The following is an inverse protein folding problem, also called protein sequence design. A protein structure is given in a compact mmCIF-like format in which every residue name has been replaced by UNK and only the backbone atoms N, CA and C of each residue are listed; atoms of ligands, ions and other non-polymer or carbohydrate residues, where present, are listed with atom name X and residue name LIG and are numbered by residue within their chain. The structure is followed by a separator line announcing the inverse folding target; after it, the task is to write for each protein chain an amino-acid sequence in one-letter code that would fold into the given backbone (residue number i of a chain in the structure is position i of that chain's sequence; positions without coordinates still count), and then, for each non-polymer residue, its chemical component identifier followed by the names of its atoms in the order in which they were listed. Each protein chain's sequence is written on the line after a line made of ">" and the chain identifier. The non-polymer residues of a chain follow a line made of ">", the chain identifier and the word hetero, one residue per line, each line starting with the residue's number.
data_IF_145144005644
#
_entry.id   IF_145144005644
#
_cell.length_a   1.000
_cell.length_b   1.000
_cell.length_c   1.000
_cell.angle_alpha   90.00
_cell.angle_beta   90.00
_cell.angle_gamma   90.00
#
_symmetry.space_group_name_H-M   'P 1'
#
loop_
_entity.id
_entity.type
_entity.pdbx_description
1 polymer ?
#
# COMPACT_ATOMS: atom_id res chain seq x y z
N UNK A 1 46.91 54.36 -2.26
CA UNK A 1 45.98 54.06 -1.69
C UNK A 1 45.33 52.84 -2.32
N UNK A 2 45.58 51.43 -1.68
CA UNK A 2 44.63 50.41 -2.17
C UNK A 2 43.54 50.68 -2.67
N UNK A 3 42.99 50.23 -3.58
CA UNK A 3 41.63 49.91 -4.28
C UNK A 3 41.52 48.30 -2.95
N UNK A 4 40.57 48.50 -1.91
CA UNK A 4 40.23 47.96 -1.04
C UNK A 4 38.92 46.96 -1.50
N UNK A 5 39.16 46.03 -1.43
CA UNK A 5 38.41 44.59 -2.24
C UNK A 5 36.81 44.59 -2.04
N UNK A 6 36.36 45.35 -2.38
CA UNK A 6 34.94 45.41 -2.73
C UNK A 6 34.17 44.22 -3.30
N UNK A 7 34.90 43.80 -3.97
CA UNK A 7 34.35 42.24 -4.52
C UNK A 7 34.44 41.15 -3.10
N UNK A 8 34.99 40.95 -2.34
CA UNK A 8 34.58 40.24 -0.86
C UNK A 8 33.21 40.54 -0.41
N UNK A 9 33.08 41.92 0.25
CA UNK A 9 31.96 42.23 0.35
C UNK A 9 30.78 41.79 0.23
N UNK A 10 30.73 42.36 -0.92
CA UNK A 10 29.40 41.74 -1.82
C UNK A 10 29.35 40.39 -1.93
N UNK A 11 30.25 39.26 -2.06
CA UNK A 11 29.88 38.06 -2.34
C UNK A 11 29.56 37.77 -1.27
N UNK A 12 30.17 38.12 0.20
CA UNK A 12 29.78 37.63 1.30
C UNK A 12 28.20 38.24 1.33
N UNK A 13 27.65 39.34 1.33
CA UNK A 13 26.01 39.61 1.42
C UNK A 13 25.24 38.92 0.64
N UNK A 14 25.91 38.51 -0.64
CA UNK A 14 24.95 37.79 -1.66
C UNK A 14 24.81 36.01 -1.20
N UNK A 15 25.96 35.73 -0.29
CA UNK A 15 25.73 34.28 0.46
C UNK A 15 25.03 34.40 1.47
N UNK A 16 24.83 35.43 2.17
CA UNK A 16 24.15 35.43 3.32
C UNK A 16 22.40 36.06 3.03
N UNK A 17 22.22 36.84 2.15
CA UNK A 17 21.28 36.93 1.38
C UNK A 17 20.33 35.75 0.39
N UNK A 18 21.25 34.37 0.00
CA UNK A 18 20.77 33.06 -0.37
C UNK A 18 20.39 32.67 0.80
N UNK A 19 21.28 32.41 2.15
CA UNK A 19 20.77 31.82 2.84
C UNK A 19 19.69 31.94 3.79
N UNK A 20 19.06 33.11 4.05
CA UNK A 20 18.34 33.58 4.26
C UNK A 20 17.17 33.25 3.61
N UNK A 21 16.94 33.48 2.56
CA UNK A 21 15.89 32.40 1.37
C UNK A 21 15.85 31.58 1.67
N UNK A 22 16.90 30.74 1.47
CA UNK A 22 16.86 28.94 1.61
C UNK A 22 16.42 28.49 2.85
N UNK A 23 16.57 29.47 4.16
CA UNK A 23 15.62 29.22 5.96
C UNK A 23 14.58 29.04 5.66
N UNK A 24 13.86 30.71 4.85
CA UNK A 24 12.62 30.82 4.72
C UNK A 24 12.09 29.48 3.92
N UNK A 25 12.40 29.02 2.85
CA UNK A 25 11.77 27.71 2.12
C UNK A 25 11.84 26.57 2.78
N UNK A 26 13.16 26.50 3.80
CA UNK A 26 13.42 25.40 4.42
C UNK A 26 12.10 25.12 5.76
N UNK A 27 11.62 26.46 6.63
CA UNK A 27 10.79 27.09 7.27
C UNK A 27 9.28 26.30 6.91
N UNK A 28 9.10 27.35 5.58
CA UNK A 28 7.50 26.31 4.34
C UNK A 28 7.95 25.09 4.50
N UNK A 29 8.82 24.19 4.60
CA UNK A 29 8.49 22.78 4.32
C UNK A 29 8.51 22.06 5.91
N UNK A 30 9.00 23.04 6.89
CA UNK A 30 8.94 22.21 8.54
C UNK A 30 7.43 22.45 8.77
N UNK A 31 7.38 23.48 8.56
CA UNK A 31 6.10 24.21 8.63
C UNK A 31 4.40 22.73 8.30
N UNK A 32 4.64 22.29 6.64
CA UNK A 32 4.21 21.17 6.11
C UNK A 32 4.10 20.07 7.10
N UNK A 33 5.76 19.36 6.84
CA UNK A 33 5.63 18.15 7.64
C UNK A 33 5.21 18.09 8.78
N UNK A 34 4.95 18.99 9.84
CA UNK A 34 5.10 18.88 11.01
C UNK A 34 4.09 19.86 11.57
N UNK A 35 3.20 20.14 10.52
CA UNK A 35 1.82 20.73 11.18
C UNK A 35 0.80 19.87 11.76
N UNK A 36 0.96 18.78 11.99
CA UNK A 36 0.13 18.37 13.28
C UNK A 36 1.04 18.03 14.60
N UNK A 37 2.24 18.48 14.58
CA UNK A 37 3.03 19.37 15.69
C UNK A 37 2.35 20.43 16.52
N UNK A 38 1.27 21.39 15.93
CA UNK A 38 1.21 22.81 16.25
C UNK A 38 -0.42 22.90 15.40
N UNK A 39 -0.82 22.19 15.14
CA UNK A 39 -2.24 21.88 14.59
C UNK A 39 -2.76 20.69 15.26
N UNK A 40 -4.04 20.29 15.25
CA UNK A 40 -4.56 19.48 15.98
C UNK A 40 -5.05 18.60 14.52
N UNK A 41 -5.41 17.37 15.04
CA UNK A 41 -6.04 16.55 14.13
C UNK A 41 -7.37 17.00 13.02
N UNK A 42 -8.15 17.47 13.95
CA UNK A 42 -9.38 18.28 13.50
C UNK A 42 -9.31 19.29 12.86
N UNK A 43 -8.23 19.76 12.57
CA UNK A 43 -7.58 20.90 11.65
C UNK A 43 -7.32 20.14 10.13
N UNK A 44 -7.18 19.10 10.39
CA UNK A 44 -6.06 18.62 8.90
C UNK A 44 -7.01 18.85 7.95
N UNK A 45 -8.34 19.41 7.69
CA UNK A 45 -9.70 19.59 6.21
C UNK A 45 -8.62 21.05 6.21
N UNK A 46 -8.01 22.14 6.74
CA UNK A 46 -7.20 23.23 6.87
C UNK A 46 -5.47 23.71 6.29
N UNK A 47 -5.10 22.40 6.25
CA UNK A 47 -3.70 21.81 6.19
C UNK A 47 -3.01 22.28 4.84
N UNK A 48 -3.83 22.19 3.92
CA UNK A 48 -3.49 22.17 2.49
C UNK A 48 -4.04 23.83 1.80
N UNK A 49 -4.68 24.44 2.79
CA UNK A 49 -5.22 26.12 2.61
C UNK A 49 -4.22 26.53 2.95
N UNK A 50 -3.78 25.90 4.60
CA UNK A 50 -2.41 27.27 5.45
C UNK A 50 -1.45 26.51 4.41
N UNK A 51 -0.93 25.68 4.12
CA UNK A 51 0.47 25.35 3.66
C UNK A 51 0.54 26.30 1.61
N UNK A 52 -0.85 26.50 1.42
CA UNK A 52 -0.67 27.06 0.31
C UNK A 52 -0.74 28.62 0.33
N UNK A 53 -1.05 29.11 1.82
CA UNK A 53 -1.05 30.65 2.35
C UNK A 53 0.28 31.22 2.46
N UNK A 54 1.20 29.96 3.28
CA UNK A 54 1.77 30.04 3.54
C UNK A 54 3.32 30.19 2.36
N UNK A 55 3.05 29.36 1.45
CA UNK A 55 3.49 29.11 0.27
C UNK A 55 3.75 30.37 0.00
N UNK A 56 2.31 31.08 -0.44
CA UNK A 56 1.84 32.46 -0.92
C UNK A 56 2.99 33.62 -0.34
N UNK A 57 3.19 33.48 0.90
CA UNK A 57 3.81 34.63 2.09
C UNK A 57 5.62 34.48 1.53
N UNK A 58 6.07 33.16 1.80
CA UNK A 58 7.48 32.78 1.29
C UNK A 58 7.71 33.00 0.04
N UNK A 59 6.76 32.87 -1.44
CA UNK A 59 7.05 33.28 -2.59
C UNK A 59 7.33 34.92 -2.72
N UNK A 60 6.53 35.32 -2.30
CA UNK A 60 6.63 37.20 -1.94
C UNK A 60 8.04 37.73 -1.43
N UNK A 61 8.19 37.09 -0.35
CA UNK A 61 9.44 37.50 -0.25
C UNK A 61 10.66 37.13 -0.95
N UNK A 62 10.46 36.03 -1.72
CA UNK A 62 11.90 35.66 -2.97
C UNK A 62 11.38 36.31 -4.36
N UNK A 63 10.17 36.75 -4.45
CA UNK A 63 10.25 37.99 -5.44
C UNK A 63 10.94 39.32 -5.23
N UNK A 64 11.01 39.87 -4.34
CA UNK A 64 11.59 40.95 -3.77
C UNK A 64 12.78 40.87 -4.02
N UNK A 65 13.84 39.78 -4.05
CA UNK A 65 15.10 39.21 -4.64
C UNK A 65 15.13 38.93 -5.77
N UNK A 66 13.97 38.69 -6.46
CA UNK A 66 13.87 38.12 -7.86
C UNK A 66 14.79 39.33 -9.00
N UNK A 67 15.00 40.24 -8.98
CA UNK A 67 15.98 41.08 -10.16
C UNK A 67 17.41 40.75 -9.51
N UNK A 68 17.75 40.43 -8.63
CA UNK A 68 19.05 40.51 -8.10
C UNK A 68 19.86 38.99 -8.28
N UNK A 69 19.04 37.83 -8.15
CA UNK A 69 19.40 36.69 -8.61
C UNK A 69 18.49 35.69 -9.46
N UNK A 70 17.90 36.47 -10.02
CA UNK A 70 17.10 35.83 -11.66
C UNK A 70 17.93 35.01 -12.16
N UNK A 71 19.36 34.53 -12.45
CA UNK A 71 20.64 34.24 -13.05
C UNK A 71 21.21 33.31 -12.15
N UNK A 72 20.60 33.22 -11.03
CA UNK A 72 21.46 32.37 -9.83
C UNK A 72 20.74 30.65 -9.81
N UNK A 73 21.43 29.38 -10.14
CA UNK A 73 20.81 28.61 -10.47
C UNK A 73 20.36 28.03 -8.61
N UNK A 74 20.82 28.58 -7.76
CA UNK A 74 20.72 28.46 -6.15
C UNK A 74 19.15 28.65 -6.02
N UNK A 75 19.23 30.44 -6.28
CA UNK A 75 17.68 31.01 -6.62
C UNK A 75 16.47 30.54 -6.61
N UNK A 76 16.85 29.98 -8.69
CA UNK A 76 15.57 29.10 -8.96
C UNK A 76 15.33 28.15 -8.98
N UNK A 77 16.52 27.03 -7.88
CA UNK A 77 15.84 26.25 -6.87
C UNK A 77 15.19 26.72 -6.04
N UNK A 78 15.33 27.52 -4.82
CA UNK A 78 14.92 27.66 -3.83
C UNK A 78 13.22 28.23 -4.18
N UNK A 79 12.85 29.02 -5.32
CA UNK A 79 11.22 29.45 -5.90
C UNK A 79 11.14 27.95 -6.85
N UNK A 80 11.76 27.22 -7.08
CA UNK A 80 10.83 26.35 -7.52
C UNK A 80 10.51 25.06 -6.84
N UNK A 81 11.53 25.00 -5.47
CA UNK A 81 10.96 24.38 -4.43
C UNK A 81 9.66 25.27 -3.76
N UNK A 82 10.09 26.43 -3.09
CA UNK A 82 8.62 27.23 -2.76
C UNK A 82 7.38 26.56 -3.83
N UNK A 83 7.14 26.80 -4.87
CA UNK A 83 6.29 26.46 -5.69
C UNK A 83 5.76 25.06 -5.82
N UNK A 84 6.52 24.27 -5.37
CA UNK A 84 6.70 22.64 -5.36
C UNK A 84 5.84 22.21 -3.83
N UNK A 85 5.47 23.00 -3.16
CA UNK A 85 5.58 22.26 -1.59
C UNK A 85 3.88 22.08 -1.97
N UNK A 86 3.03 22.88 -2.90
CA UNK A 86 1.69 22.45 -2.68
C UNK A 86 1.59 21.19 -3.77
N UNK A 87 0.52 19.75 -3.34
CA UNK A 87 0.92 18.70 -4.61
C UNK A 87 0.56 18.42 -5.72
N UNK A 88 0.03 19.88 -6.34
CA UNK A 88 -0.58 20.18 -7.92
C UNK A 88 0.67 20.28 -8.39
N UNK A 89 0.68 20.06 -9.61
CA UNK A 89 1.82 20.27 -10.58
C UNK A 89 1.63 21.73 -10.88
N UNK A 90 3.24 22.48 -10.90
CA UNK A 90 4.07 23.77 -11.21
C UNK A 90 4.16 24.08 -12.64
N UNK A 91 3.28 24.37 -13.56
CA UNK A 91 4.23 24.25 -14.79
C UNK A 91 5.37 25.79 -14.33
N UNK A 92 5.14 26.84 -14.08
CA UNK A 92 6.17 27.44 -13.43
C UNK A 92 7.29 26.93 -12.98
N UNK A 93 7.06 26.10 -11.72
CA UNK A 93 7.96 25.49 -11.23
C UNK A 93 8.87 24.24 -12.36
N UNK A 94 8.19 23.98 -12.93
CA UNK A 94 9.02 23.19 -13.96
C UNK A 94 9.84 23.88 -14.99
N UNK A 95 9.58 25.07 -15.42
CA UNK A 95 10.32 25.81 -16.34
C UNK A 95 11.50 26.60 -15.85
N UNK A 96 11.04 26.92 -14.49
CA UNK A 96 12.06 26.99 -13.54
C UNK A 96 13.61 26.17 -13.05
N UNK A 97 12.66 25.45 -12.54
CA UNK A 97 13.89 23.94 -12.49
C UNK A 97 14.21 23.22 -13.30
N UNK A 98 13.92 23.42 -14.53
CA UNK A 98 14.17 22.91 -15.90
C UNK A 98 15.45 23.84 -16.50
N UNK A 99 15.16 25.46 -15.95
CA UNK A 99 16.91 26.27 -15.91
C UNK A 99 17.75 26.03 -15.30
N UNK A 100 17.76 25.96 -14.54
CA UNK A 100 18.63 25.49 -12.84
C UNK A 100 19.14 24.43 -13.32
N UNK A 101 19.26 23.19 -13.44
CA UNK A 101 20.02 22.14 -14.07
C UNK A 101 20.45 22.31 -15.35
N UNK A 102 20.12 23.25 -16.57
CA UNK A 102 21.56 23.77 -17.50
C UNK A 102 21.57 24.59 -16.83
N UNK A 103 21.83 25.54 -15.66
CA UNK A 103 22.88 26.48 -15.55
C UNK A 103 23.82 25.63 -14.44
N UNK A 104 23.56 25.00 -13.83
CA UNK A 104 24.37 24.03 -13.27
C UNK A 104 23.77 22.62 -13.18
N UNK A 105 24.71 22.01 -13.65
CA UNK A 105 23.77 20.37 -14.06
C UNK A 105 24.53 19.74 -12.44
N UNK A 106 24.94 20.37 -11.95
CA UNK A 106 25.58 19.61 -10.54
C UNK A 106 24.80 19.42 -9.39
N UNK A 107 23.90 20.68 -9.06
CA UNK A 107 22.51 20.81 -8.36
C UNK A 107 21.84 19.73 -8.06
N UNK A 108 21.94 18.82 -7.31
CA UNK A 108 21.22 17.58 -7.18
C UNK A 108 19.71 17.52 -6.93
N UNK A 109 20.04 18.93 -6.29
CA UNK A 109 18.51 19.72 -5.33
C UNK A 109 17.63 20.13 -6.41
N UNK A 110 17.97 20.66 -7.23
CA UNK A 110 17.11 21.18 -8.72
C UNK A 110 16.78 19.47 -9.27
N UNK A 111 17.32 18.81 -9.53
CA UNK A 111 17.00 17.69 -10.23
C UNK A 111 15.94 16.84 -9.69
N UNK A 112 15.95 16.74 -7.76
CA UNK A 112 14.86 15.74 -7.47
C UNK A 112 13.79 16.63 -7.82
N UNK A 113 13.96 18.29 -7.10
CA UNK A 113 12.29 19.02 -7.36
C UNK A 113 11.97 18.41 -8.61
N UNK A 114 12.55 19.08 -9.44
CA UNK A 114 12.29 19.27 -11.30
C UNK A 114 11.09 17.32 -11.56
N UNK A 115 12.29 17.02 -10.72
CA UNK A 115 11.65 14.90 -10.60
C UNK A 115 10.41 14.90 -10.48
N UNK A 116 9.89 15.51 -9.01
CA UNK A 116 8.78 15.66 -8.43
C UNK A 116 7.61 16.39 -9.21
N UNK A 117 8.33 17.67 -10.00
CA UNK A 117 6.91 18.46 -10.67
C UNK A 117 6.92 17.19 -11.59
N UNK A 118 7.59 16.43 -12.27
CA UNK A 118 7.35 15.31 -13.40
C UNK A 118 6.03 14.51 -12.80
N UNK A 119 6.70 13.88 -11.91
CA UNK A 119 5.91 12.93 -11.30
C UNK A 119 4.13 13.33 -10.69
N UNK A 120 4.55 14.75 -10.30
CA UNK A 120 3.05 15.58 -10.02
C UNK A 120 2.21 15.64 -11.04
N UNK A 121 2.54 15.96 -12.64
CA UNK A 121 2.29 16.19 -13.93
C UNK A 121 2.16 14.71 -14.51
N UNK A 122 2.28 13.76 -13.88
CA UNK A 122 2.43 12.00 -14.07
C UNK A 122 3.33 11.25 -15.25
N UNK A 123 4.18 12.56 -15.85
CA UNK A 123 5.54 12.32 -16.58
C UNK A 123 6.53 11.16 -15.95
N UNK A 124 5.99 10.02 -15.41
CA UNK A 124 7.19 8.94 -14.83
C UNK A 124 8.44 8.65 -15.44
N UNK A 125 8.61 8.91 -16.72
CA UNK A 125 9.99 8.56 -17.47
C UNK A 125 10.31 9.98 -17.44
N UNK A 126 10.06 10.98 -17.62
CA UNK A 126 11.11 12.18 -17.30
C UNK A 126 10.98 12.22 -15.65
N UNK A 127 10.38 11.99 -14.64
CA UNK A 127 11.02 11.96 -13.34
C UNK A 127 11.92 10.79 -12.78
N UNK A 128 11.65 9.83 -13.38
CA UNK A 128 12.63 8.83 -13.19
C UNK A 128 14.33 9.33 -14.12
N UNK A 129 14.00 9.95 -15.16
CA UNK A 129 15.59 10.66 -15.76
C UNK A 129 15.80 11.59 -14.85
N UNK A 130 15.47 12.35 -14.33
CA UNK A 130 15.88 13.67 -13.23
C UNK A 130 16.32 12.89 -12.27
N UNK A 131 15.69 11.96 -11.61
CA UNK A 131 16.21 11.05 -10.34
C UNK A 131 17.88 10.58 -10.76
N UNK A 132 17.64 9.90 -12.09
CA UNK A 132 18.90 8.82 -12.36
C UNK A 132 19.62 9.93 -12.40
N UNK A 133 19.76 11.48 -13.23
CA UNK A 133 20.55 11.84 -13.25
C UNK A 133 21.45 12.94 -12.47
N UNK A 134 20.33 12.81 -11.03
CA UNK A 134 20.88 13.68 -9.77
C UNK A 134 21.67 12.47 -8.72
N UNK A 135 21.80 11.38 -9.52
CA UNK A 135 22.42 10.07 -8.90
C UNK A 135 23.81 9.86 -9.73
N UNK A 136 23.54 10.16 -10.74
CA UNK A 136 25.15 10.63 -11.49
C UNK A 136 25.67 11.73 -11.30
N UNK A 137 25.16 12.66 -10.49
CA UNK A 137 26.12 14.20 -9.98
C UNK A 137 26.58 13.74 -8.87
N UNK A 138 25.56 13.04 -7.60
CA UNK A 138 25.78 12.25 -6.65
C UNK A 138 25.34 11.58 -5.76
N UNK A 139 25.62 10.29 -5.20
CA UNK A 139 24.42 9.59 -4.49
C UNK A 139 23.70 10.45 -2.95
N UNK A 140 22.67 9.97 -3.15
CA UNK A 140 21.63 10.83 -1.99
C UNK A 140 20.40 10.47 -1.56
N UNK A 141 19.69 10.59 -0.65
CA UNK A 141 18.58 9.83 0.14
C UNK A 141 17.79 10.12 -0.89
N UNK A 142 17.50 11.01 -1.49
CA UNK A 142 16.15 11.90 -1.89
C UNK A 142 15.71 11.35 -2.91
N UNK A 143 17.35 11.29 -4.08
CA UNK A 143 17.01 10.68 -5.26
C UNK A 143 17.29 9.17 -5.42
N UNK A 144 17.18 8.59 -4.35
CA UNK A 144 16.93 6.84 -4.23
C UNK A 144 15.99 6.43 -3.69
N UNK A 145 14.95 7.54 -2.83
CA UNK A 145 14.10 7.51 -2.38
C UNK A 145 12.65 7.97 -3.82
N UNK A 146 12.89 9.05 -4.31
CA UNK A 146 12.06 9.31 -5.34
C UNK A 146 12.31 8.31 -6.81
N UNK A 147 13.24 7.56 -7.32
CA UNK A 147 13.05 6.91 -8.07
C UNK A 147 12.86 5.27 -7.47
N UNK A 148 13.25 4.95 -6.72
CA UNK A 148 12.15 3.88 -6.17
C UNK A 148 10.41 3.78 -6.24
N UNK A 149 10.11 5.40 -5.66
CA UNK A 149 8.32 5.21 -6.28
C UNK A 149 7.99 5.04 -7.31
N UNK A 150 9.49 5.87 -8.35
CA UNK A 150 9.30 5.60 -9.74
C UNK A 150 9.41 4.40 -10.23
N UNK A 151 9.79 3.43 -9.79
CA UNK A 151 9.85 2.36 -10.30
C UNK A 151 8.95 1.23 -10.29
N UNK A 152 8.33 1.67 -9.23
CA UNK A 152 6.78 0.70 -8.52
C UNK A 152 5.78 1.00 -9.63
N UNK A 153 5.89 2.42 -10.08
CA UNK A 153 4.68 3.30 -10.61
C UNK A 153 4.41 3.06 -12.30
N UNK A 154 6.14 2.69 -13.06
CA UNK A 154 5.85 2.72 -14.24
C UNK A 154 5.33 1.69 -15.09
N UNK A 155 4.38 1.94 -16.34
CA UNK A 155 3.85 0.98 -16.99
C UNK A 155 4.80 -0.23 -16.98
N UNK A 156 3.91 -1.58 -17.23
CA UNK A 156 4.16 -2.83 -17.32
C UNK A 156 5.20 -2.35 -19.01
N UNK A 157 6.03 -1.73 -19.44
CA UNK A 157 6.54 -1.96 -21.04
C UNK A 157 7.49 -3.34 -20.56
N UNK A 158 7.42 -4.35 -21.69
CA UNK A 158 8.18 -5.39 -21.49
C UNK A 158 7.65 -6.59 -20.81
N UNK A 159 6.45 -6.58 -20.13
CA UNK A 159 5.46 -7.33 -19.48
C UNK A 159 5.96 -7.56 -18.51
N UNK A 160 5.24 -8.75 -17.56
CA UNK A 160 5.21 -8.75 -16.04
C UNK A 160 6.90 -9.17 -15.61
N UNK A 161 7.80 -9.88 -16.39
CA UNK A 161 9.13 -9.70 -16.22
C UNK A 161 10.13 -8.74 -15.90
N UNK A 162 9.65 -8.04 -16.33
CA UNK A 162 10.45 -6.45 -16.33
C UNK A 162 9.91 -5.69 -15.66
N UNK A 163 8.88 -5.89 -15.19
CA UNK A 163 8.05 -5.02 -13.76
C UNK A 163 8.29 -5.88 -12.32
N UNK A 164 9.13 -7.20 -12.61
CA UNK A 164 9.78 -7.97 -11.08
C UNK A 164 10.70 -7.44 -11.55
N UNK A 165 11.70 -7.21 -12.25
CA UNK A 165 13.07 -7.15 -11.98
C UNK A 165 12.94 -5.50 -11.30
N UNK A 166 12.02 -4.13 -12.16
CA UNK A 166 12.03 -3.22 -11.70
C UNK A 166 11.63 -3.06 -10.25
N UNK A 167 10.53 -3.94 -9.60
CA UNK A 167 10.09 -3.92 -8.13
C UNK A 167 11.40 -4.24 -7.36
N UNK A 168 12.35 -5.28 -7.52
CA UNK A 168 13.51 -5.61 -6.54
C UNK A 168 14.45 -4.53 -7.29
N UNK A 169 14.39 -3.88 -7.67
CA UNK A 169 15.65 -2.61 -8.17
C UNK A 169 14.73 -1.49 -7.41
N UNK A 170 13.63 -1.17 -6.85
CA UNK A 170 12.84 -0.18 -6.57
C UNK A 170 13.14 -0.39 -4.87
N UNK A 171 13.20 -1.75 -4.26
CA UNK A 171 13.90 -2.26 -2.94
C UNK A 171 15.13 -2.13 -2.39
N UNK A 172 15.97 -2.52 -3.56
CA UNK A 172 17.34 -1.92 -3.52
C UNK A 172 17.67 -0.46 -3.33
N UNK A 173 16.99 0.19 -4.20
CA UNK A 173 17.13 1.46 -3.74
C UNK A 173 16.62 2.56 -2.76
N UNK A 174 15.52 2.01 -2.11
CA UNK A 174 15.17 2.26 -0.78
C UNK A 174 15.70 1.39 0.35
N UNK A 175 16.40 0.69 0.24
CA UNK A 175 17.09 -0.15 1.58
C UNK A 175 18.37 0.78 1.54
N UNK A 176 19.12 1.22 -0.09
CA UNK A 176 20.26 2.27 -0.05
C UNK A 176 19.71 3.47 0.69
N UNK A 177 18.38 3.80 0.19
CA UNK A 177 18.10 5.47 0.89
C UNK A 177 18.09 5.54 2.86
N UNK A 178 17.50 4.15 2.57
CA UNK A 178 17.99 3.70 4.74
C UNK A 178 19.34 3.82 5.09
N UNK A 179 20.12 2.84 4.48
CA UNK A 179 21.48 3.10 4.66
C UNK A 179 22.34 4.26 5.16
N UNK A 180 21.80 5.18 3.91
CA UNK A 180 22.34 7.13 4.09
C UNK A 180 21.73 7.43 5.00
N UNK A 181 21.06 7.04 5.69
CA UNK A 181 20.04 8.03 7.05
C UNK A 181 19.46 6.70 7.17
N UNK A 182 19.24 5.73 8.43
CA UNK A 182 18.57 5.21 9.34
C UNK A 182 18.09 5.83 10.25
N UNK A 183 17.76 6.94 10.35
CA UNK A 183 16.88 8.28 11.20
C UNK A 183 16.35 8.96 10.45
N UNK A 184 15.80 8.32 9.32
CA UNK A 184 15.00 8.96 8.08
C UNK A 184 13.74 8.12 8.08
N UNK A 185 12.75 8.68 8.56
CA UNK A 185 11.10 7.98 8.85
C UNK A 185 10.60 8.03 7.17
N UNK A 186 10.67 8.60 6.35
CA UNK A 186 10.38 8.94 5.19
C UNK A 186 11.33 7.36 4.49
N UNK A 187 12.57 7.66 4.94
CA UNK A 187 13.02 6.17 3.54
C UNK A 187 12.45 5.32 4.38
N UNK A 188 12.36 4.74 5.44
CA UNK A 188 11.83 3.52 6.04
C UNK A 188 10.34 3.08 5.79
N UNK A 189 9.34 4.50 5.35
CA UNK A 189 8.09 4.30 4.66
C UNK A 189 8.14 3.73 3.26
N UNK A 190 8.89 3.84 2.77
CA UNK A 190 8.97 3.95 1.08
C UNK A 190 9.93 2.94 0.87
N UNK A 191 10.77 2.28 1.85
CA UNK A 191 11.06 0.70 1.96
C UNK A 191 9.51 -0.16 2.26
N UNK A 192 8.80 0.21 2.86
CA UNK A 192 7.83 -0.49 3.52
C UNK A 192 6.51 -0.16 2.11
N UNK A 193 7.04 0.72 1.52
CA UNK A 193 6.32 0.60 0.22
C UNK A 193 6.49 -0.24 -1.18
N UNK A 194 7.87 -0.43 -1.25
CA UNK A 194 8.71 -1.49 -1.79
C UNK A 194 8.70 -2.46 -1.56
N UNK A 195 8.51 -3.22 -0.09
CA UNK A 195 8.33 -4.55 0.13
C UNK A 195 6.92 -5.12 0.11
N UNK A 196 5.89 -4.00 -0.30
CA UNK A 196 4.23 -4.06 -0.27
C UNK A 196 4.67 -4.82 -1.82
N UNK A 197 4.61 -4.02 -2.81
CA UNK A 197 5.21 -3.87 -4.23
C UNK A 197 5.68 -5.06 -4.39
N UNK A 198 6.38 -5.51 -3.67
CA UNK A 198 7.53 -7.00 -3.97
C UNK A 198 6.27 -7.99 -3.40
N UNK A 199 5.35 -7.97 -2.39
CA UNK A 199 5.09 -8.70 -2.08
C UNK A 199 3.61 -9.04 -2.60
N UNK A 200 3.15 -8.60 -3.27
CA UNK A 200 1.98 -8.42 -4.44
C UNK A 200 2.33 -8.95 -5.79
N UNK A 201 3.90 -8.45 -6.06
CA UNK A 201 4.44 -9.10 -7.62
C UNK A 201 5.12 -10.52 -7.44
N UNK A 202 5.46 -11.19 -6.21
CA UNK A 202 6.27 -12.12 -5.62
C UNK A 202 5.56 -13.48 -5.13
N UNK A 203 4.60 -13.45 -5.81
CA UNK A 203 3.26 -14.74 -5.21
C UNK A 203 3.14 -14.71 -3.66
N UNK A 204 3.25 -13.14 -3.28
CA UNK A 204 2.38 -12.96 -1.80
C UNK A 204 3.55 -13.76 -0.82
N UNK A 205 4.66 -13.77 -1.22
CA UNK A 205 5.75 -14.24 0.12
C UNK A 205 5.70 -13.49 1.71
N UNK A 206 4.93 -14.09 2.63
CA UNK A 206 4.74 -13.95 3.56
C UNK A 206 6.31 -12.96 4.74
N UNK A 207 7.21 -13.26 4.03
CA UNK A 207 8.40 -12.33 4.59
C UNK A 207 8.56 -11.31 3.65
N UNK A 208 8.14 -11.33 2.90
CA UNK A 208 7.89 -9.74 2.24
C UNK A 208 6.61 -8.80 3.20
N UNK A 209 5.37 -9.46 3.48
CA UNK A 209 4.84 -8.65 4.21
C UNK A 209 4.64 -8.36 5.58
N UNK A 210 5.75 -9.11 5.83
CA UNK A 210 6.72 -8.84 7.42
C UNK A 210 7.61 -8.07 7.43
N UNK A 211 8.93 -7.94 6.34
CA UNK A 211 9.24 -6.96 5.85
C UNK A 211 8.68 -5.32 5.92
N UNK A 212 7.48 -5.69 5.09
CA UNK A 212 7.29 -4.01 4.97
C UNK A 212 6.26 -3.67 6.22
N UNK A 213 6.16 -4.98 7.36
CA UNK A 213 5.31 -4.23 8.63
C UNK A 213 6.31 -3.67 9.05
N UNK A 214 7.53 -4.56 9.32
CA UNK A 214 8.59 -4.05 10.29
C UNK A 214 9.31 -2.48 9.19
N UNK A 215 9.13 -2.38 8.49
CA UNK A 215 9.49 -1.25 8.01
C UNK A 215 8.66 -0.08 8.03
N UNK A 216 7.52 -0.04 8.10
CA UNK A 216 6.24 1.22 8.92
C UNK A 216 6.72 1.11 9.90
N UNK A 217 6.65 0.07 10.96
CA UNK A 217 6.93 0.44 12.73
C UNK A 217 7.90 1.35 12.52
N UNK A 218 9.20 0.36 11.92
CA UNK A 218 10.31 1.73 12.20
C UNK A 218 10.32 3.09 11.77
N UNK A 219 9.71 3.27 10.72
CA UNK A 219 9.21 4.73 10.04
C UNK A 219 8.19 5.33 11.51
N UNK A 220 7.79 5.12 11.97
CA UNK A 220 6.72 5.87 13.01
C UNK A 220 7.19 5.75 14.21
N UNK A 221 8.65 4.99 14.52
CA UNK A 221 9.48 4.87 15.61
C UNK A 221 10.46 5.71 16.15
N UNK A 222 10.76 6.31 14.31
CA UNK A 222 11.97 6.67 14.47
C UNK A 222 11.48 8.61 14.13
N UNK A 223 10.13 8.39 13.78
CA UNK A 223 10.06 9.88 13.51
C UNK A 223 9.04 10.25 13.85
N UNK A 224 8.41 11.18 14.35
CA UNK A 224 7.08 12.05 14.64
C UNK A 224 5.99 12.05 13.42
N UNK A 225 6.70 12.70 12.30
CA UNK A 225 6.25 13.40 10.96
C UNK A 225 5.81 12.02 10.56
N UNK A 226 6.80 11.35 10.29
CA UNK A 226 6.25 9.69 9.35
C UNK A 226 4.76 8.73 10.57
N UNK A 227 4.71 9.06 11.79
CA UNK A 227 3.52 8.45 12.29
C UNK A 227 2.20 9.06 12.00
N UNK A 228 2.64 10.68 11.42
CA UNK A 228 0.94 11.39 10.91
C UNK A 228 0.96 11.48 9.83
N UNK A 229 2.11 10.80 8.51
CA UNK A 229 1.28 10.57 7.27
C UNK A 229 0.74 9.25 6.89
N UNK A 230 -0.32 9.98 6.51
CA UNK A 230 -1.84 9.37 5.84
C UNK A 230 -1.17 8.33 4.99
N UNK A 231 -0.81 8.44 3.73
CA UNK A 231 -0.45 7.51 2.58
C UNK A 231 0.39 5.91 3.84
N UNK A 232 1.09 6.20 4.58
CA UNK A 232 1.77 5.09 5.48
C UNK A 232 0.70 4.29 5.97
N UNK A 233 -0.16 4.78 6.84
CA UNK A 233 -1.53 3.96 8.03
C UNK A 233 -2.13 3.41 6.32
N UNK A 234 -2.87 4.11 5.31
CA UNK A 234 -3.15 3.35 4.27
C UNK A 234 -2.83 2.56 3.41
N UNK A 235 -1.63 2.66 3.14
CA UNK A 235 -1.15 1.54 2.96
C UNK A 235 -0.50 0.21 3.62
N UNK A 236 -0.37 0.42 4.75
CA UNK A 236 -0.20 -0.61 5.85
C UNK A 236 -1.85 -1.32 5.93
N UNK A 237 -2.89 -0.11 6.62
CA UNK A 237 -4.28 -0.78 6.14
C UNK A 237 -4.59 -1.88 5.18
N UNK A 238 -4.21 -1.51 3.75
CA UNK A 238 -4.42 -2.39 2.94
C UNK A 238 -3.42 -3.60 3.22
N UNK A 239 -2.47 -3.76 3.38
CA UNK A 239 -1.89 -5.10 3.51
C UNK A 239 -2.44 -6.01 4.67
N UNK A 240 -2.29 -5.22 5.92
CA UNK A 240 -3.40 -5.72 6.76
C UNK A 240 -4.90 -6.41 6.53
N UNK A 241 -5.45 -5.87 5.14
CA UNK A 241 -6.89 -6.15 5.41
C UNK A 241 -6.65 -7.50 4.17
N UNK A 242 -5.74 -7.52 3.27
CA UNK A 242 -5.12 -8.68 2.66
C UNK A 242 -4.63 -9.96 3.59
N UNK A 243 -3.80 -9.64 4.96
CA UNK A 243 -3.43 -10.21 5.64
C UNK A 243 -4.83 -10.98 6.91
N UNK A 244 -6.36 -10.01 6.33
CA UNK A 244 -7.11 -10.64 7.33
C UNK A 244 -6.72 -10.19 8.51
N UNK A 245 -6.23 -9.04 8.81
CA UNK A 245 -5.96 -8.59 10.09
C UNK A 245 -7.35 -7.06 10.38
N UNK A 246 -8.70 -7.64 9.87
CA UNK A 246 -9.10 -6.96 9.96
C UNK A 246 -9.39 -5.25 11.04
N UNK A 247 -9.08 -5.85 11.86
CA UNK A 247 -9.18 -4.41 12.93
C UNK A 247 -7.94 -3.58 13.22
N UNK A 248 -6.80 -4.28 12.83
CA UNK A 248 -5.82 -2.96 12.16
C UNK A 248 -5.43 -2.55 10.75
N UNK A 249 -6.60 -3.44 10.07
CA UNK A 249 -6.85 -2.47 9.00
C UNK A 249 -7.86 -1.44 8.91
N UNK A 250 -9.08 -1.45 9.54
CA UNK A 250 -10.33 -0.65 9.97
C UNK A 250 -9.09 0.69 10.66
N UNK A 251 -8.46 0.37 11.65
CA UNK A 251 -7.47 1.74 12.55
C UNK A 251 -6.76 2.40 11.33
N UNK A 252 -6.37 1.79 10.38
CA UNK A 252 -5.15 2.32 9.69
C UNK A 252 -6.15 3.11 8.56
N UNK A 253 -6.92 2.74 7.92
CA UNK A 253 -7.94 3.52 7.01
C UNK A 253 -8.57 4.67 8.18
N UNK A 254 -9.26 4.51 8.48
CA UNK A 254 -9.40 5.41 9.64
C UNK A 254 -8.90 6.82 10.29
N UNK A 255 -7.46 5.99 10.26
CA UNK A 255 -6.25 6.96 10.91
C UNK A 255 -5.65 8.01 9.51
N UNK A 256 -5.82 6.84 8.78
CA UNK A 256 -5.24 8.18 7.31
C UNK A 256 -6.42 9.13 6.71
N UNK A 257 -7.71 8.31 7.07
CA UNK A 257 -9.19 9.51 6.50
C UNK A 257 -9.22 10.54 7.67
N UNK A 258 -8.32 10.88 8.78
CA UNK A 258 -8.60 11.59 9.88
C UNK A 258 -7.26 12.55 9.54
N UNK A 259 -6.26 12.01 9.20
CA UNK A 259 -5.14 12.46 8.51
C UNK A 259 -5.31 13.62 7.36
N UNK A 260 -5.73 12.99 6.60
CA UNK A 260 -6.73 13.78 5.67
C UNK A 260 -7.82 13.63 5.08
N UNK A 261 -8.86 14.61 5.72
CA UNK A 261 -10.19 14.59 5.51
C UNK A 261 -10.50 14.67 3.63
N UNK A 262 -9.67 15.63 3.18
CA UNK A 262 -9.86 15.13 1.46
C UNK A 262 -9.95 13.88 0.43
N UNK A 263 -9.34 13.40 1.34
CA UNK A 263 -9.01 11.49 0.87
C UNK A 263 -10.14 10.93 0.87
N UNK A 264 -11.01 10.83 -0.12
CA UNK A 264 -12.03 10.42 -0.23
C UNK A 264 -12.26 8.30 -0.05
N UNK A 265 -11.09 8.14 -0.97
CA UNK A 265 -10.74 6.89 -0.69
C UNK A 265 -10.42 5.86 0.48
N UNK A 266 -9.62 6.71 1.12
CA UNK A 266 -9.53 6.34 2.58
C UNK A 266 -10.30 5.98 3.31
N UNK A 267 -11.52 7.37 3.51
CA UNK A 267 -13.05 7.22 3.99
C UNK A 267 -13.85 5.92 3.68
N UNK A 268 -13.52 6.04 2.48
CA UNK A 268 -14.53 4.83 1.11
C UNK A 268 -14.05 3.21 1.54
N UNK A 269 -12.86 2.89 1.86
CA UNK A 269 -12.09 1.77 2.48
C UNK A 269 -12.63 1.60 3.87
N UNK A 270 -12.39 1.97 4.65
CA UNK A 270 -13.43 1.56 5.83
C UNK A 270 -15.06 1.32 5.81
N UNK A 271 -15.39 1.92 5.33
CA UNK A 271 -16.88 1.76 5.40
C UNK A 271 -17.25 0.43 4.65
N UNK A 272 -16.22 0.88 3.48
CA UNK A 272 -16.74 -0.96 2.35
C UNK A 272 -16.26 -1.75 3.52
N UNK A 273 -15.07 -2.12 4.25
CA UNK A 273 -14.71 -3.11 5.26
C UNK A 273 -15.66 -2.80 5.97
N UNK A 274 -16.22 -2.11 6.76
CA UNK A 274 -17.51 -2.37 7.75
C UNK A 274 -18.39 -3.21 7.17
N UNK A 275 -19.03 -2.58 5.95
CA UNK A 275 -20.06 -2.95 5.51
C UNK A 275 -19.75 -4.40 5.21
N UNK A 276 -18.54 -5.11 4.45
CA UNK A 276 -18.52 -6.68 4.09
C UNK A 276 -18.12 -7.22 5.54
N UNK A 277 -17.96 -6.75 6.15
CA UNK A 277 -17.89 -7.69 7.95
C UNK A 277 -19.28 -7.53 8.60
N UNK A 278 -20.48 -6.56 8.23
CA UNK A 278 -20.96 -6.50 8.40
C UNK A 278 -22.21 -7.68 7.40
N UNK A 279 -22.16 -7.79 6.68
CA UNK A 279 -22.56 -8.61 5.57
C UNK A 279 -22.27 -10.50 5.77
N UNK A 280 -21.23 -10.47 5.65
CA UNK A 280 -20.27 -11.61 6.17
C UNK A 280 -21.16 -12.45 7.39
N UNK A 281 -20.76 -11.62 8.94
CA UNK A 281 -21.31 -11.80 9.75
C UNK A 281 -23.02 -12.32 9.87
N UNK A 282 -23.48 -11.82 9.39
CA UNK A 282 -25.43 -11.51 9.64
C UNK A 282 -25.25 -12.58 7.99
N UNK A 283 -24.62 -13.33 7.24
CA UNK A 283 -24.92 -14.07 6.11
C UNK A 283 -24.27 -15.62 6.88
N UNK A 284 -23.59 -15.19 7.67
CA UNK A 284 -22.96 -16.61 8.89
C UNK A 284 -24.30 -17.34 9.66
N UNK A 285 -24.83 -16.13 10.51
CA UNK A 285 -25.82 -16.17 11.41
C UNK A 285 -27.08 -16.77 11.04
N UNK A 286 -27.44 -16.43 9.81
CA UNK A 286 -28.81 -17.11 9.06
C UNK A 286 -28.47 -18.02 7.65
N UNK A 287 -26.99 -18.73 7.78
CA UNK A 287 -26.84 -19.85 6.87
C UNK A 287 -27.15 -19.23 5.70
N UNK A 288 -26.73 -17.83 4.72
CA UNK A 288 -26.86 -17.91 3.77
C UNK A 288 -28.59 -17.70 3.36
N UNK A 289 -29.35 -17.27 4.34
CA UNK A 289 -30.97 -17.13 4.15
C UNK A 289 -31.55 -18.86 3.34
N UNK A 290 -30.57 -19.55 3.50
CA UNK A 290 -31.48 -21.06 2.79
C UNK A 290 -32.12 -21.67 3.99
N UNK A 291 -33.21 -21.47 3.45
CA UNK A 291 -34.49 -22.67 4.15
C UNK A 291 -33.87 -23.99 4.22
N UNK A 292 -34.16 -24.17 5.94
CA UNK A 292 -34.41 -25.51 7.01
C UNK A 292 -33.98 -26.80 5.64
N UNK A 293 -35.36 -26.92 5.44
CA UNK A 293 -35.40 -28.27 4.43
C UNK A 293 -34.36 -28.02 2.91
N UNK A 294 -34.15 -27.02 2.18
CA UNK A 294 -33.20 -27.00 1.60
C UNK A 294 -31.56 -26.92 1.87
N UNK A 295 -31.77 -26.59 3.10
CA UNK A 295 -30.15 -26.85 3.59
C UNK A 295 -30.03 -28.65 3.72
N UNK A 296 -30.99 -29.30 4.94
CA UNK A 296 -30.84 -30.81 4.60
C UNK A 296 -30.96 -31.10 3.59
N UNK A 297 -31.32 -30.97 2.21
CA UNK A 297 -31.02 -31.63 1.16
C UNK A 297 -29.98 -31.77 0.54
N UNK A 298 -29.42 -30.47 0.28
CA UNK A 298 -28.13 -29.99 -0.04
C UNK A 298 -26.93 -31.24 1.18
N UNK A 299 -27.19 -31.33 2.40
CA UNK A 299 -26.32 -31.87 3.35
C UNK A 299 -26.53 -33.25 2.94
N UNK A 300 -27.21 -34.03 2.94
CA UNK A 300 -27.86 -35.20 2.42
C UNK A 300 -26.65 -35.69 1.56
N UNK A 301 -25.98 -35.11 0.69
CA UNK A 301 -25.22 -35.46 -0.26
C UNK A 301 -23.34 -35.34 0.36
N UNK A 302 -23.43 -35.20 1.89
CA UNK A 302 -22.11 -34.83 1.87
C UNK A 302 -21.44 -36.25 2.82
N UNK A 303 -20.70 -36.84 2.32
CA UNK A 303 -20.32 -38.17 2.67
C UNK A 303 -18.66 -38.14 1.83
N UNK A 304 -17.84 -39.54 2.70
CA UNK A 304 -16.31 -39.78 2.28
C UNK A 304 -16.20 -39.94 0.81
N UNK A 305 -17.15 -40.05 -0.18
CA UNK A 305 -16.90 -39.80 -1.46
C UNK A 305 -17.18 -38.57 -2.21
N UNK A 306 -17.37 -38.08 -1.28
CA UNK A 306 -17.62 -36.36 -1.68
C UNK A 306 -16.15 -35.62 -1.59
N UNK A 307 -15.38 -36.34 -0.64
CA UNK A 307 -14.24 -35.80 -0.52
C UNK A 307 -13.43 -35.74 -1.51
N UNK A 308 -13.85 -36.86 -3.10
CA UNK A 308 -13.14 -36.72 -4.38
C UNK A 308 -11.60 -37.37 -4.26
N UNK A 309 -10.71 -36.43 -4.70
CA UNK A 309 -9.35 -36.73 -5.10
C UNK A 309 -8.44 -36.92 -3.26
N UNK A 310 -9.19 -36.53 -2.25
CA UNK A 310 -8.62 -36.20 -1.05
C UNK A 310 -8.37 -37.82 -0.42
N UNK A 311 -9.17 -38.32 -0.63
CA UNK A 311 -9.92 -39.90 -0.25
C UNK A 311 -8.85 -40.77 -0.55
N UNK A 312 -8.23 -40.60 -1.41
CA UNK A 312 -6.96 -41.54 -2.42
C UNK A 312 -5.95 -41.56 -1.32
N UNK A 313 -5.22 -42.65 -1.62
CA UNK A 313 -3.89 -43.26 -1.05
C UNK A 313 -2.94 -41.90 -1.29
N UNK A 314 -3.01 -41.87 -2.87
CA UNK A 314 -1.68 -41.15 -3.52
C UNK A 314 -2.31 -39.59 -3.61
N UNK A 315 -3.01 -39.19 -2.82
CA UNK A 315 -3.25 -37.69 -3.16
C UNK A 315 -2.08 -36.94 -2.25
N UNK A 316 -1.66 -36.10 -3.41
CA UNK A 316 -0.72 -35.23 -2.73
C UNK A 316 -1.06 -33.96 -2.44
N UNK A 317 -1.10 -33.76 -0.80
CA UNK A 317 -1.51 -32.64 -0.54
C UNK A 317 -0.69 -30.89 -0.82
N UNK A 318 -1.24 -29.72 -0.91
CA UNK A 318 -0.09 -28.87 -0.79
C UNK A 318 0.85 -29.01 -0.26
N UNK A 319 0.85 -29.56 1.22
CA UNK A 319 2.50 -29.38 1.80
C UNK A 319 3.10 -30.31 1.39
N UNK A 320 2.88 -30.95 0.78
CA UNK A 320 3.90 -32.39 -0.37
C UNK A 320 3.77 -33.60 0.60
N UNK A 321 2.83 -33.40 1.53
CA UNK A 321 2.07 -34.68 2.28
C UNK A 321 1.22 -35.78 1.34
N UNK A 322 2.04 -37.48 1.18
CA UNK A 322 1.20 -38.06 0.28
C UNK A 322 0.40 -39.24 1.45
N UNK A 323 -0.98 -38.70 0.90
CA UNK A 323 -2.02 -39.93 1.61
C UNK A 323 -3.20 -39.49 1.60
N UNK A 324 -4.21 -40.25 1.81
CA UNK A 324 -5.87 -39.83 2.16
C UNK A 324 -5.76 -38.34 3.17
N UNK A 325 -6.58 -38.10 3.09
CA UNK A 325 -6.75 -36.94 4.26
C UNK A 325 -8.39 -37.44 4.97
N UNK A 326 -8.31 -37.37 6.18
CA UNK A 326 -9.50 -37.38 6.87
C UNK A 326 -10.47 -36.77 6.91
N UNK A 327 -12.05 -36.85 6.53
CA UNK A 327 -12.50 -35.76 7.02
C UNK A 327 -12.95 -35.29 8.41
N UNK A 328 -12.79 -33.61 8.59
CA UNK A 328 -13.17 -32.67 9.67
C UNK A 328 -14.21 -31.92 9.83
N UNK A 329 -14.85 -31.48 10.50
CA UNK A 329 -15.91 -30.65 10.92
C UNK A 329 -15.52 -29.75 11.40
N UNK A 330 -16.25 -28.41 10.58
CA UNK A 330 -15.69 -26.99 10.95
C UNK A 330 -15.90 -26.59 12.62
N UNK A 331 -16.62 -27.42 13.08
CA UNK A 331 -16.63 -27.15 14.71
C UNK A 331 -15.23 -27.94 15.51
N UNK A 332 -14.53 -28.86 14.81
CA UNK A 332 -13.70 -29.07 15.08
C UNK A 332 -12.34 -28.75 14.95
N UNK A 333 -12.28 -28.37 13.81
CA UNK A 333 -10.74 -27.29 13.38
C UNK A 333 -10.49 -26.37 14.12
N UNK A 334 -8.94 -26.22 14.15
CA UNK A 334 -7.96 -25.27 15.19
C UNK A 334 -8.05 -24.14 14.53
N UNK A 335 -7.34 -23.50 15.44
CA UNK A 335 -6.40 -22.01 14.75
C UNK A 335 -5.35 -22.62 13.84
N UNK A 336 -5.00 -22.14 13.12
CA UNK A 336 -4.03 -22.14 12.05
C UNK A 336 -4.36 -22.91 11.18
N UNK A 337 -3.14 -24.03 11.25
CA UNK A 337 -2.96 -25.16 9.81
C UNK A 337 -3.35 -26.60 10.40
N UNK A 338 -3.83 -27.35 10.25
CA UNK A 338 -4.96 -28.09 10.22
C UNK A 338 -4.18 -29.54 8.90
N UNK A 339 -3.09 -30.09 9.30
CA UNK A 339 -2.68 -30.93 8.41
C UNK A 339 -3.32 -32.68 8.32
N UNK A 340 -3.59 -33.49 7.54
CA UNK A 340 -4.23 -34.73 7.51
C UNK A 340 -5.43 -34.62 7.26
N UNK A 341 -6.23 -33.75 7.30
CA UNK A 341 -7.27 -33.32 7.47
C UNK A 341 -8.05 -32.41 6.37
N UNK A 342 -8.98 -32.82 5.45
CA UNK A 342 -10.19 -31.82 4.57
C UNK A 342 -11.08 -31.44 5.33
N UNK A 343 -11.68 -30.27 5.54
CA UNK A 343 -12.81 -29.45 5.38
C UNK A 343 -13.78 -29.71 4.46
N UNK A 344 -15.23 -30.09 4.60
CA UNK A 344 -15.88 -30.06 3.42
C UNK A 344 -17.55 -29.92 3.96
N UNK A 345 -17.96 -29.13 2.59
CA UNK A 345 -19.24 -28.38 3.19
C UNK A 345 -20.03 -28.45 1.70
N UNK A 346 -21.13 -27.41 1.79
CA UNK A 346 -21.81 -27.07 1.06
C UNK A 346 -22.18 -25.83 0.68
N UNK A 347 -22.11 -25.11 -0.39
CA UNK A 347 -21.85 -23.52 -0.29
C UNK A 347 -23.17 -22.91 -0.31
N UNK A 348 -23.67 -21.78 0.63
CA UNK A 348 -24.95 -21.43 1.34
C UNK A 348 -25.19 -19.84 0.68
N UNK A 349 -23.84 -19.25 1.05
CA UNK A 349 -23.81 -18.00 0.05
C UNK A 349 -22.20 -17.28 -0.54
N UNK A 350 -22.47 -16.38 -1.20
CA UNK A 350 -20.91 -15.82 -1.81
C UNK A 350 -21.22 -14.09 -1.75
N UNK A 351 -19.93 -14.17 -1.70
CA UNK A 351 -19.85 -12.43 -1.32
C UNK A 351 -18.02 -12.02 -2.05
N UNK A 352 -18.53 -11.17 -3.17
CA UNK A 352 -17.54 -10.60 -4.03
C UNK A 352 -16.89 -9.00 -3.19
N UNK A 353 -15.72 -8.86 -2.40
CA UNK A 353 -15.81 -7.71 -2.01
C UNK A 353 -15.09 -6.75 -3.26
N UNK A 354 -15.74 -5.54 -3.22
CA UNK A 354 -15.17 -4.23 -4.05
C UNK A 354 -13.53 -4.69 -3.77
N UNK A 355 -13.09 -4.36 -4.86
CA UNK A 355 -11.09 -4.66 -5.22
C UNK A 355 -10.80 -5.55 -4.88
N UNK A 356 -11.71 -6.85 -5.16
CA UNK A 356 -11.27 -7.97 -5.25
C UNK A 356 -10.18 -9.02 -5.08
N UNK A 357 -9.80 -8.32 -3.60
CA UNK A 357 -8.79 -9.04 -2.76
C UNK A 357 -8.67 -10.70 -2.31
N UNK A 358 -10.33 -11.20 -2.32
CA UNK A 358 -10.62 -12.40 -2.10
C UNK A 358 -11.76 -12.94 -2.57
N UNK A 359 -12.64 -14.01 -3.12
CA UNK A 359 -13.59 -14.26 -3.35
C UNK A 359 -14.05 -15.32 -2.06
N UNK A 360 -15.18 -14.47 -1.45
CA UNK A 360 -15.54 -15.11 -0.49
C UNK A 360 -16.69 -15.77 -0.20
N UNK A 361 -17.05 -17.20 -0.16
CA UNK A 361 -18.06 -17.11 -0.11
C UNK A 361 -18.37 -18.13 1.84
N UNK A 362 -19.79 -18.62 2.12
CA UNK A 362 -20.22 -19.53 3.31
C UNK A 362 -20.45 -21.12 2.82
N UNK A 363 -19.99 -21.83 3.67
CA UNK A 363 -20.11 -23.06 3.66
C UNK A 363 -20.89 -24.03 4.60
N UNK A 364 -21.74 -24.93 4.95
CA UNK A 364 -22.42 -25.66 6.13
C UNK A 364 -21.67 -27.07 5.91
N UNK A 365 -21.20 -27.74 6.97
CA UNK A 365 -20.65 -29.03 7.06
C UNK A 365 -22.01 -30.13 7.69
N UNK A 366 -21.87 -31.75 7.76
CA UNK A 366 -22.79 -32.12 8.36
C UNK A 366 -23.45 -31.96 9.38
N UNK A 367 -22.40 -31.25 10.17
CA UNK A 367 -23.15 -30.56 11.52
C UNK A 367 -23.69 -30.15 11.87
N UNK A 368 -24.01 -28.95 10.61
CA UNK A 368 -25.02 -27.83 10.21
C UNK A 368 -23.77 -26.57 10.88
N UNK A 369 -22.53 -26.35 11.31
CA UNK A 369 -21.54 -25.57 11.43
C UNK A 369 -21.72 -24.67 10.19
N UNK A 370 -21.51 -23.16 9.87
CA UNK A 370 -20.98 -22.86 9.16
C UNK A 370 -19.61 -22.36 9.32
N UNK A 371 -19.18 -22.02 8.17
CA UNK A 371 -17.60 -21.74 8.11
C UNK A 371 -17.31 -20.79 6.72
N UNK A 372 -16.95 -19.79 6.95
CA UNK A 372 -15.90 -19.26 5.92
C UNK A 372 -15.22 -19.52 5.41
N UNK A 373 -14.92 -19.41 3.46
CA UNK A 373 -13.61 -19.60 3.00
C UNK A 373 -13.51 -17.90 2.53
N UNK A 374 -12.03 -17.79 2.19
CA UNK A 374 -11.52 -16.58 1.91
C UNK A 374 -10.60 -16.99 0.90
N UNK A 375 -11.06 -17.04 -0.36
CA UNK A 375 -9.97 -17.60 -1.58
C UNK A 375 -9.36 -16.58 -2.02
N UNK A 376 -8.01 -16.57 -2.43
CA UNK A 376 -7.06 -15.65 -3.07
C UNK A 376 -6.38 -16.07 -4.33
N UNK A 377 -6.20 -15.14 -5.02
CA UNK A 377 -5.41 -15.22 -6.39
C UNK A 377 -5.52 -15.78 -7.42
N UNK A 378 -7.51 -15.40 -7.46
CA UNK A 378 -8.33 -16.04 -8.79
C UNK A 378 -8.00 -15.34 -9.29
N UNK A 379 -9.03 -16.03 -10.96
CA UNK A 379 -9.00 -15.37 -12.12
C UNK A 379 -10.23 -14.84 -12.36
N UNK A 380 -10.31 -13.47 -12.95
CA UNK A 380 -11.49 -13.11 -13.36
C UNK A 380 -12.46 -14.37 -13.73
N UNK A 381 -13.78 -14.30 -13.26
CA UNK A 381 -14.81 -14.92 -13.45
C UNK A 381 -14.75 -16.43 -12.96
N UNK A 382 -14.11 -16.79 -11.72
CA UNK A 382 -13.67 -17.93 -11.16
C UNK A 382 -14.63 -17.54 -9.89
N UNK A 383 -15.58 -18.60 -9.65
CA UNK A 383 -16.06 -18.74 -7.96
C UNK A 383 -16.78 -19.63 -7.90
N UNK A 384 -17.75 -20.21 -6.86
CA UNK A 384 -18.26 -21.38 -6.87
C UNK A 384 -19.90 -20.70 -6.00
N UNK A 385 -20.80 -21.64 -6.53
CA UNK A 385 -22.30 -21.62 -6.67
C UNK A 385 -23.02 -21.95 -5.95
N UNK A 386 -24.09 -21.56 -5.30
CA UNK A 386 -24.73 -21.99 -4.17
C UNK A 386 -25.28 -23.45 -4.32
N UNK A 387 -25.11 -24.68 -3.36
CA UNK A 387 -25.49 -25.81 -3.54
C UNK A 387 -24.13 -26.46 -3.51
N UNK A 388 -23.09 -25.69 -4.57
CA UNK A 388 -21.64 -27.20 -4.78
C UNK A 388 -21.02 -27.35 -3.75
N UNK A 389 -20.17 -28.76 -3.86
CA UNK A 389 -19.84 -28.95 -2.54
C UNK A 389 -18.46 -28.66 -2.57
N UNK A 390 -17.91 -28.13 -1.51
CA UNK A 390 -16.26 -27.91 -1.89
C UNK A 390 -15.22 -28.58 -0.27
N UNK A 391 -14.47 -28.84 -0.98
CA UNK A 391 -13.62 -30.07 -0.43
C UNK A 391 -12.04 -28.66 0.00
N UNK A 392 -11.78 -28.24 0.96
CA UNK A 392 -10.76 -27.31 1.07
C UNK A 392 -9.63 -28.46 2.17
N UNK A 393 -8.62 -29.10 1.34
CA UNK A 393 -7.36 -29.96 2.04
C UNK A 393 -6.74 -29.07 2.92
N UNK A 394 -5.90 -29.52 4.34
CA UNK A 394 -5.34 -29.05 5.20
C UNK A 394 -5.51 -27.61 5.84
N UNK A 395 -6.83 -27.06 5.84
CA UNK A 395 -7.25 -25.58 6.18
C UNK A 395 -6.60 -25.10 6.95
N UNK A 396 -6.17 -23.77 6.19
CA UNK A 396 -6.04 -22.34 7.61
C UNK A 396 -6.62 -22.20 8.06
N UNK A 397 -6.69 -21.85 9.58
CA UNK A 397 -7.89 -21.45 10.03
C UNK A 397 -8.08 -19.69 10.80
N UNK A 398 -8.36 -19.13 10.58
CA UNK A 398 -8.46 -17.87 11.43
C UNK A 398 -9.93 -17.70 12.45
N UNK A 399 -9.04 -17.54 13.08
CA UNK A 399 -10.60 -16.38 13.98
C UNK A 399 -10.37 -15.22 14.37
N UNK A 400 -10.87 -14.63 14.13
CA UNK A 400 -11.57 -12.89 13.86
C UNK A 400 -12.12 -12.75 15.06
N UNK A 401 -11.38 -11.88 15.79
CA UNK A 401 -12.79 -11.22 16.84
C UNK A 401 -11.89 -9.48 16.55
N UNK A 402 -13.20 -8.92 15.99
CA UNK A 402 -12.84 -7.35 15.77
C UNK A 402 -14.00 -6.68 16.18
N UNK A 403 -13.50 -5.35 16.63
CA UNK A 403 -13.77 -4.59 17.41
C UNK A 403 -13.69 -2.91 16.79
N UNK A 404 -14.70 -2.45 16.47
CA UNK A 404 -13.88 -0.89 15.47
C UNK A 404 -15.63 -0.33 15.18
N UNK A 405 -15.32 1.19 15.95
CA UNK A 405 -16.71 2.21 16.10
C UNK A 405 -18.14 1.15 17.02
N UNK A 406 -17.74 0.72 18.06
CA UNK A 406 -18.65 0.21 19.01
C UNK A 406 -19.32 -1.24 18.17
N UNK A 407 -19.02 -1.69 17.21
CA UNK A 407 -19.37 -2.63 16.93
C UNK A 407 -18.39 -3.83 16.71
N UNK A 408 -18.50 -4.75 16.84
CA UNK A 408 -18.24 -6.01 17.29
C UNK A 408 -18.31 -7.05 16.34
N UNK A 409 -17.09 -8.10 15.92
CA UNK A 409 -17.30 -9.38 14.47
C UNK A 409 -16.87 -10.33 15.20
N UNK A 410 -17.60 -11.43 15.80
CA UNK A 410 -16.81 -12.83 15.88
C UNK A 410 -17.19 -13.79 15.11
N UNK A 411 -16.22 -14.24 13.89
CA UNK A 411 -16.64 -15.67 13.23
C UNK A 411 -14.96 -16.37 13.28
N UNK A 412 -15.19 -17.36 12.14
CA UNK A 412 -14.07 -18.22 11.79
C UNK A 412 -13.86 -18.47 10.33
N UNK A 413 -12.60 -18.10 10.01
CA UNK A 413 -12.45 -18.04 8.41
C UNK A 413 -11.44 -19.44 8.06
N UNK A 414 -11.81 -20.08 6.71
CA UNK A 414 -10.61 -20.74 6.47
C UNK A 414 -9.74 -19.90 4.96
N UNK A 415 -8.30 -19.26 5.26
CA UNK A 415 -7.61 -18.89 4.49
C UNK A 415 -7.21 -20.07 3.06
N UNK A 416 -7.62 -19.43 2.23
CA UNK A 416 -7.15 -20.73 0.72
C UNK A 416 -6.43 -19.11 -0.32
N UNK A 417 -4.86 -20.14 -0.25
CA UNK A 417 -4.10 -18.78 -1.05
C UNK A 417 -4.46 -19.17 -2.56
N UNK A 418 -4.84 -20.13 -3.05
CA UNK A 418 -5.50 -20.04 -4.44
C UNK A 418 -6.35 -21.40 -4.74
N UNK A 419 -7.37 -20.70 -5.40
CA UNK A 419 -8.41 -21.42 -6.25
C UNK A 419 -8.04 -23.24 -6.85
N UNK A 420 -6.38 -23.20 -7.05
CA UNK A 420 -6.06 -24.49 -7.17
C UNK A 420 -6.25 -25.57 -6.19
N UNK A 421 -5.94 -24.99 -4.84
CA UNK A 421 -6.62 -25.55 -3.59
C UNK A 421 -7.68 -26.62 -3.46
N UNK A 422 -8.64 -25.75 -4.11
CA UNK A 422 -10.02 -26.28 -3.80
C UNK A 422 -10.68 -27.66 -4.87
N UNK A 423 -11.25 -28.48 -4.34
CA UNK A 423 -11.99 -29.25 -5.30
C UNK A 423 -13.49 -28.78 -5.17
N UNK A 424 -14.03 -28.67 -6.08
CA UNK A 424 -15.46 -28.47 -6.38
C UNK A 424 -16.13 -29.17 -6.48
N UNK A 425 -17.29 -30.01 -6.25
CA UNK A 425 -18.04 -30.95 -6.97
C UNK A 425 -17.11 -31.93 -7.10
N UNK A 426 -16.16 -32.64 -6.64
CA UNK A 426 -15.43 -33.68 -6.87
C UNK A 426 -14.02 -33.53 -7.32
N UNK A 427 -13.78 -32.05 -8.48
CA UNK A 427 -12.78 -31.92 -8.91
C UNK A 427 -12.13 -30.94 -8.99
N UNK A 428 -10.80 -31.11 -9.32
CA UNK A 428 -9.76 -29.95 -8.99
C UNK A 428 -9.65 -29.43 -9.76
N UNK A 429 -9.52 -27.26 -9.14
CA UNK A 429 -9.51 -26.30 -10.33
C UNK A 429 -8.50 -26.76 -11.42
N UNK A 430 -8.46 -25.61 -12.37
CA UNK A 430 -7.39 -25.55 -13.34
C UNK A 430 -6.73 -24.53 -13.29
N UNK A 431 -5.64 -24.21 -13.75
CA UNK A 431 -4.65 -23.42 -13.92
C UNK A 431 -5.36 -22.07 -14.15
N UNK A 432 -5.87 -22.04 -14.78
CA UNK A 432 -6.74 -20.69 -15.49
C UNK A 432 -7.45 -20.35 -14.46
N UNK A 433 -7.78 -20.72 -13.10
CA UNK A 433 -8.89 -20.44 -12.34
C UNK A 433 -8.08 -19.68 -11.56
N UNK A 434 -6.79 -19.36 -11.57
CA UNK A 434 -5.64 -18.84 -11.04
C UNK A 434 -5.36 -17.86 -11.63
N UNK A 435 -5.51 -16.50 -11.07
CA UNK A 435 -4.28 -14.77 -11.41
C UNK A 435 -3.61 -14.97 -9.91
N UNK A 436 -2.52 -14.14 -10.54
CA UNK A 436 -1.91 -12.92 -9.48
C UNK A 436 -3.05 -11.60 -8.99
N UNK A 437 -2.82 -11.75 -7.53
CA UNK A 437 -3.56 -10.74 -6.77
C UNK A 437 -2.39 -9.23 -7.17
N UNK A 438 -3.34 -8.30 -7.77
CA UNK A 438 -2.14 -6.87 -7.88
C UNK A 438 -3.32 -6.01 -7.18
N UNK A 439 -2.60 -5.40 -6.31
CA UNK A 439 -2.99 -4.27 -5.98
C UNK A 439 -2.35 -2.95 -6.67
N UNK A 440 -3.46 -2.46 -7.16
CA UNK A 440 -2.73 -0.61 -7.79
C UNK A 440 -2.79 0.46 -6.87
N UNK A 441 -1.78 0.83 -6.20
CA UNK A 441 -0.94 2.31 -5.63
C UNK A 441 -1.27 2.95 -6.47
N UNK A 442 -2.97 4.07 -6.77
CA UNK A 442 -2.45 4.88 -7.34
C UNK A 442 -2.02 6.12 -6.25
N UNK A 443 -0.59 6.84 -6.65
CA UNK A 443 -0.47 7.73 -5.76
C UNK A 443 -1.20 8.46 -5.39
N UNK A 444 -1.70 8.65 -4.10
CA UNK A 444 -2.16 9.75 -3.71
C UNK A 444 -0.86 11.19 -3.81
N UNK A 445 -1.62 12.52 -3.88
CA UNK A 445 -0.42 13.18 -4.50
C UNK A 445 0.10 13.85 -2.73
N UNK A 446 1.71 12.83 -2.78
CA UNK A 446 2.29 13.71 -1.74
C UNK A 446 2.90 14.79 -2.16
#
# INVERSE_FOLDING_TARGET
>A
MAEVDNNGEHRTADKDDLQVLKELVDELYHFRDHYFETHSVEDASEKQNNVVKEMNKTLKQLEEKEDLYKNSAQFLVLRGRCLNVAPQFSPVAEEILSRAVKLEPGLVEAWNILGEQYWKKGDLIAAKTCFTGALQQSKNKVSLRNLSMVLRQLPPEGGTQEQGKRIIESVDLARQAVQLDVTDGTSWYILGNAYISLFFSSGQNPQMSQQALSAYSQAEKIDKASALNADLHFNRATLFQYEEMFSSALAGYNRAAALDPSWEEAIEREKLLIKYLDQITGLIENKGKVKARRLRNMLSSLNVSALGPCALPQYCSPTGRTGSLELCSFAALTHGHNPGVAAMGKVVFSLATEGRMAFTFGMVDSEETCCVAMVYNMADGWGVLIGDTVVIPEPQVKRHSITHNEKSYDFRSIRVDSPLLLIVNGKKQTIQSQTATSVSYKPHSE
#
